data_IF_797607317753
#
_entry.id   IF_797607317753
#
_cell.length_a   1.000
_cell.length_b   1.000
_cell.length_c   1.000
_cell.angle_alpha   90.00
_cell.angle_beta   90.00
_cell.angle_gamma   90.00
#
_symmetry.space_group_name_H-M   'P 1'
#
loop_
_entity.id
_entity.type
_entity.pdbx_description
1 polymer ?
#
# COMPACT_ATOMS: atom_id res chain seq x y z
N UNK A 1 10.24 -32.35 1.08
CA UNK A 1 9.81 -31.01 1.15
C UNK A 1 10.33 -30.71 2.97
N UNK A 2 11.44 -30.80 3.01
CA UNK A 2 12.67 -30.49 4.28
C UNK A 2 13.14 -29.67 4.37
N UNK A 3 13.57 -29.07 3.49
CA UNK A 3 13.81 -27.33 3.28
C UNK A 3 13.18 -25.94 3.19
N UNK A 4 12.26 -25.80 3.78
CA UNK A 4 11.07 -25.19 4.34
C UNK A 4 10.43 -24.79 5.18
N UNK A 5 10.71 -25.93 6.34
CA UNK A 5 10.46 -26.10 7.71
C UNK A 5 11.85 -25.45 8.22
N UNK A 6 12.73 -25.65 7.67
CA UNK A 6 14.06 -24.63 8.19
C UNK A 6 14.57 -23.21 8.04
N UNK A 7 14.06 -23.16 7.37
CA UNK A 7 13.73 -21.11 7.14
C UNK A 7 12.62 -20.69 7.67
N UNK A 8 11.57 -21.38 7.85
CA UNK A 8 10.33 -21.06 8.49
C UNK A 8 10.23 -21.29 10.64
N UNK A 9 11.35 -21.92 10.90
CA UNK A 9 11.36 -22.83 11.79
C UNK A 9 10.65 -21.98 13.39
N UNK A 10 10.80 -20.52 12.96
CA UNK A 10 10.10 -19.60 14.32
C UNK A 10 9.32 -18.77 13.09
N UNK A 11 7.88 -18.82 13.26
CA UNK A 11 7.02 -17.78 12.50
C UNK A 11 6.98 -17.27 13.31
N UNK A 12 7.15 -15.53 12.63
CA UNK A 12 7.86 -14.60 13.74
C UNK A 12 6.45 -14.36 14.62
N UNK A 13 6.28 -14.50 15.54
CA UNK A 13 5.69 -13.87 17.06
C UNK A 13 4.38 -12.52 15.97
N UNK A 14 4.80 -11.31 15.13
CA UNK A 14 3.68 -11.09 14.70
C UNK A 14 2.66 -11.92 13.47
N UNK A 15 2.79 -13.09 12.84
CA UNK A 15 1.67 -14.10 12.35
C UNK A 15 1.28 -14.85 13.05
N UNK A 16 1.52 -15.04 14.50
CA UNK A 16 0.73 -16.13 15.15
C UNK A 16 0.37 -15.13 15.69
N UNK A 17 0.08 -13.52 16.15
CA UNK A 17 -0.48 -12.11 16.37
C UNK A 17 -2.02 -12.24 15.29
N UNK A 18 -1.58 -12.26 14.15
CA UNK A 18 -2.20 -12.07 12.89
C UNK A 18 -2.99 -13.24 12.85
N UNK A 19 -2.93 -14.38 13.49
CA UNK A 19 -3.71 -15.28 12.86
C UNK A 19 -5.07 -15.40 14.24
N UNK A 20 -4.59 -15.29 15.35
CA UNK A 20 -5.39 -15.63 16.84
C UNK A 20 -6.40 -14.62 16.38
N UNK A 21 -5.75 -12.94 15.75
CA UNK A 21 -6.70 -11.90 15.29
C UNK A 21 -7.77 -12.16 14.51
N UNK A 22 -7.55 -12.48 13.41
CA UNK A 22 -8.14 -13.17 12.34
C UNK A 22 -9.42 -13.81 12.61
N UNK A 23 -9.23 -14.75 13.55
CA UNK A 23 -9.72 -16.20 14.37
C UNK A 23 -10.73 -15.52 14.79
N UNK A 24 -10.42 -14.19 15.65
CA UNK A 24 -11.58 -14.05 16.66
C UNK A 24 -12.15 -13.10 15.80
N UNK A 25 -12.11 -12.35 14.46
CA UNK A 25 -12.56 -11.85 14.02
C UNK A 25 -14.05 -12.88 13.14
N UNK A 26 -13.49 -13.95 12.40
CA UNK A 26 -14.00 -14.46 12.03
C UNK A 26 -15.25 -15.30 13.12
N UNK A 27 -14.70 -15.56 14.53
CA UNK A 27 -15.92 -16.21 15.44
C UNK A 27 -16.95 -14.55 15.67
N UNK A 28 -16.68 -13.29 15.58
CA UNK A 28 -17.52 -12.19 15.67
C UNK A 28 -18.34 -12.70 14.36
N UNK A 29 -17.82 -12.68 13.24
CA UNK A 29 -18.57 -12.40 12.12
C UNK A 29 -19.76 -13.62 12.10
N UNK A 30 -19.37 -14.73 12.20
CA UNK A 30 -20.23 -16.17 12.74
C UNK A 30 -21.28 -15.78 13.12
N UNK A 31 -20.95 -14.48 14.48
CA UNK A 31 -22.06 -14.17 15.64
C UNK A 31 -23.02 -13.42 15.28
N UNK A 32 -22.77 -12.72 14.05
CA UNK A 32 -23.68 -11.59 13.53
C UNK A 32 -23.20 -10.33 14.13
N UNK A 33 -21.81 -10.14 14.29
CA UNK A 33 -20.97 -8.95 15.01
C UNK A 33 -19.95 -8.37 14.36
N UNK A 34 -20.43 -7.85 13.19
CA UNK A 34 -19.46 -7.54 12.37
C UNK A 34 -18.81 -5.75 12.49
N UNK A 35 -19.43 -5.49 13.78
CA UNK A 35 -18.66 -4.33 14.40
C UNK A 35 -17.51 -4.90 15.42
N UNK A 36 -17.54 -6.13 16.11
CA UNK A 36 -16.54 -6.35 16.36
C UNK A 36 -15.26 -7.34 15.69
N UNK A 37 -15.52 -7.55 14.63
CA UNK A 37 -15.21 -8.52 13.77
C UNK A 37 -14.02 -7.02 12.84
N UNK A 38 -14.63 -5.85 12.85
CA UNK A 38 -13.50 -4.83 11.96
C UNK A 38 -12.05 -3.71 12.78
N UNK A 39 -12.23 -4.49 13.74
CA UNK A 39 -11.29 -4.21 15.12
C UNK A 39 -10.16 -5.48 14.98
N UNK A 40 -10.68 -6.45 14.69
CA UNK A 40 -10.01 -7.56 15.06
C UNK A 40 -8.86 -7.84 13.79
N UNK A 41 -9.98 -7.51 12.49
CA UNK A 41 -9.06 -7.59 11.19
C UNK A 41 -7.89 -6.24 10.92
N UNK A 42 -8.05 -5.38 11.74
CA UNK A 42 -6.97 -4.54 11.73
C UNK A 42 -6.13 -4.66 12.27
N UNK A 43 -6.36 -4.92 13.45
CA UNK A 43 -5.00 -5.73 14.51
C UNK A 43 -4.20 -6.79 13.46
N UNK A 44 -4.92 -7.76 12.94
CA UNK A 44 -4.62 -8.61 12.29
C UNK A 44 -3.58 -8.38 10.98
N UNK A 45 -3.92 -7.48 10.21
CA UNK A 45 -3.34 -6.80 8.97
C UNK A 45 -1.87 -5.68 9.70
N UNK A 46 -2.06 -5.54 11.00
CA UNK A 46 -1.11 -4.62 11.09
C UNK A 46 0.09 -5.49 11.90
N UNK A 47 -0.36 -6.59 12.36
CA UNK A 47 0.81 -7.29 12.61
C UNK A 47 1.09 -8.18 11.72
N UNK A 48 0.40 -8.87 10.45
CA UNK A 48 1.07 -8.91 9.62
C UNK A 48 2.01 -8.43 8.44
N UNK A 49 1.73 -6.83 8.44
CA UNK A 49 2.83 -5.90 7.90
C UNK A 49 3.91 -6.01 9.16
N UNK A 50 3.76 -5.39 10.48
CA UNK A 50 4.87 -5.84 11.15
C UNK A 50 5.87 -7.33 10.80
N UNK A 51 5.26 -8.64 10.95
CA UNK A 51 5.89 -9.71 10.65
C UNK A 51 6.62 -9.84 8.88
N UNK A 52 5.86 -8.87 7.98
CA UNK A 52 6.71 -9.10 6.75
C UNK A 52 7.63 -8.27 6.81
N UNK A 53 7.72 -6.87 7.78
CA UNK A 53 8.87 -5.66 7.85
C UNK A 53 10.08 -6.69 7.91
N UNK A 54 9.88 -7.28 9.45
CA UNK A 54 10.84 -8.11 9.91
C UNK A 54 11.40 -9.26 9.10
N UNK A 55 10.64 -9.98 8.17
CA UNK A 55 11.25 -10.82 7.44
C UNK A 55 11.64 -9.91 6.25
N UNK A 56 11.17 -8.91 5.82
CA UNK A 56 12.45 -8.39 4.95
C UNK A 56 13.50 -8.07 5.23
N UNK A 57 13.79 -7.18 6.55
CA UNK A 57 14.81 -7.23 7.39
C UNK A 57 15.97 -8.56 7.27
N UNK A 58 15.60 -9.32 7.28
CA UNK A 58 15.99 -10.26 7.60
C UNK A 58 16.64 -11.17 6.65
N UNK A 59 15.72 -10.87 5.35
CA UNK A 59 16.52 -11.34 3.73
C UNK A 59 17.35 -10.07 3.44
N UNK A 60 16.69 -9.02 3.56
CA UNK A 60 18.25 -8.08 3.38
C UNK A 60 19.62 -7.94 3.96
N UNK A 61 19.42 -8.78 5.20
CA UNK A 61 20.59 -8.89 6.46
C UNK A 61 21.33 -10.03 5.74
N UNK A 62 20.76 -11.51 5.53
CA UNK A 62 21.02 -12.41 4.59
C UNK A 62 21.61 -11.84 3.38
N UNK A 63 20.85 -11.52 2.67
CA UNK A 63 21.25 -10.99 1.02
C UNK A 63 22.80 -9.75 1.55
N UNK A 64 22.92 -9.36 1.95
CA UNK A 64 24.13 -8.33 2.67
C UNK A 64 25.51 -8.71 2.72
N UNK A 65 25.42 -10.03 3.70
CA UNK A 65 26.01 -10.66 3.99
C UNK A 65 26.83 -11.81 2.94
N UNK A 66 25.98 -12.00 2.14
CA UNK A 66 26.67 -13.02 0.85
C UNK A 66 27.13 -11.91 -0.59
N UNK A 67 26.34 -11.02 -0.28
CA UNK A 67 27.59 -9.62 -1.11
C UNK A 67 28.44 -9.04 -0.35
N UNK A 68 28.97 -9.51 1.13
CA UNK A 68 29.90 -8.58 1.59
C UNK A 68 30.84 -9.80 1.24
N UNK A 69 30.70 -11.14 0.98
CA UNK A 69 31.47 -11.69 0.73
C UNK A 69 32.64 -11.75 -0.78
N UNK A 70 31.68 -11.58 -1.48
CA UNK A 70 32.03 -11.87 -3.13
C UNK A 70 32.43 -10.42 -3.57
N UNK A 71 32.98 -9.31 -2.59
CA UNK A 71 33.49 -8.10 -2.92
C UNK A 71 35.18 -7.97 -2.98
N UNK A 72 35.46 -9.39 -2.85
CA UNK A 72 36.99 -9.07 -3.03
C UNK A 72 37.36 -9.48 -4.58
N UNK A 73 36.21 -9.70 -5.45
CA UNK A 73 36.89 -10.16 -6.73
C UNK A 73 36.38 -9.24 -7.80
N UNK A 74 36.89 -8.01 -8.03
CA UNK A 74 36.37 -7.06 -9.16
C UNK A 74 36.03 -7.27 -10.03
N UNK A 75 34.85 -6.47 -10.91
CA UNK A 75 34.47 -6.46 -12.25
C UNK A 75 32.88 -6.35 -12.22
N UNK A 76 32.29 -5.25 -12.35
CA UNK A 76 30.66 -5.15 -13.34
C UNK A 76 29.93 -4.50 -12.54
N UNK A 77 29.76 -3.42 -12.72
CA UNK A 77 28.19 -2.74 -12.47
C UNK A 77 27.09 -3.77 -12.73
N UNK A 78 26.24 -4.06 -12.04
CA UNK A 78 24.89 -4.51 -11.99
C UNK A 78 23.99 -3.42 -12.16
N UNK A 79 23.62 -3.48 -13.57
CA UNK A 79 22.24 -2.30 -13.97
C UNK A 79 21.22 -2.55 -13.06
N UNK A 80 20.29 -1.22 -12.91
CA UNK A 80 19.40 -0.65 -12.57
C UNK A 80 18.25 -1.74 -11.55
N UNK A 81 19.17 -1.81 -10.69
CA UNK A 81 17.98 -2.17 -9.63
C UNK A 81 15.97 -2.64 -9.30
N UNK A 82 16.05 -3.84 -10.14
CA UNK A 82 15.19 -4.57 -10.11
C UNK A 82 14.94 -5.82 -9.34
N UNK A 83 14.28 -6.22 -8.75
CA UNK A 83 14.47 -7.51 -7.96
C UNK A 83 13.61 -8.68 -9.24
N UNK A 84 14.11 -9.54 -8.61
CA UNK A 84 14.01 -10.92 -9.12
C UNK A 84 12.20 -11.19 -9.46
N UNK A 85 11.65 -10.49 -8.68
CA UNK A 85 10.32 -10.24 -8.75
C UNK A 85 9.52 -9.04 -9.82
N UNK A 86 10.35 -8.07 -10.25
CA UNK A 86 10.29 -7.07 -11.47
C UNK A 86 9.42 -5.91 -10.10
N UNK A 87 9.68 -5.67 -9.03
CA UNK A 87 9.27 -4.89 -8.10
C UNK A 87 9.89 -3.55 -8.06
N UNK A 88 9.30 -2.38 -8.30
CA UNK A 88 10.29 -0.87 -8.07
C UNK A 88 10.44 -0.55 -6.72
N UNK A 89 11.87 -0.06 -6.77
CA UNK A 89 12.12 0.52 -5.26
C UNK A 89 11.21 1.29 -4.67
N UNK A 90 10.38 1.69 -4.13
CA UNK A 90 9.37 2.73 -3.44
C UNK A 90 8.26 2.42 -3.99
N UNK A 91 7.44 1.64 -3.83
CA UNK A 91 6.09 1.61 -4.04
C UNK A 91 5.58 0.32 -2.74
N UNK A 92 4.93 1.61 -1.88
CA UNK A 92 3.98 0.80 -0.82
C UNK A 92 3.52 -0.53 -1.17
N UNK A 93 3.05 -1.27 -0.42
CA UNK A 93 2.46 -2.89 -0.76
C UNK A 93 1.04 -2.69 -1.31
N UNK A 94 0.48 -1.29 -2.37
CA UNK A 94 -1.09 -1.49 -2.79
C UNK A 94 -0.71 -0.73 -4.25
N UNK A 95 0.33 -0.70 -4.64
CA UNK A 95 0.62 -0.74 -6.30
C UNK A 95 0.42 -1.57 -7.41
N UNK A 96 0.77 -2.14 -6.48
CA UNK A 96 0.88 -3.87 -7.55
C UNK A 96 -0.26 -5.08 -7.92
N UNK A 97 -1.46 -3.92 -7.54
CA UNK A 97 -2.86 -3.94 -8.51
C UNK A 97 -2.76 -3.08 -9.54
N UNK A 98 -1.93 -2.72 -10.64
CA UNK A 98 -2.44 -1.87 -11.58
C UNK A 98 -2.53 -2.66 -12.85
N UNK A 99 -3.32 -3.33 -12.61
CA UNK A 99 -3.71 -4.25 -13.88
C UNK A 99 -3.84 -3.01 -14.61
N UNK A 100 -3.10 -2.76 -15.87
CA UNK A 100 -2.58 -1.84 -16.55
C UNK A 100 -3.59 -0.66 -17.65
N UNK A 101 -4.66 -1.05 -16.88
CA UNK A 101 -5.74 -0.12 -17.52
C UNK A 101 -5.99 1.16 -16.50
N UNK A 102 -5.42 1.28 -15.73
CA UNK A 102 -5.94 2.35 -14.50
C UNK A 102 -4.58 3.58 -14.01
N UNK A 103 -4.27 4.45 -15.15
CA UNK A 103 -3.61 5.08 -15.51
C UNK A 103 -3.44 6.21 -14.20
N UNK A 104 -2.67 5.90 -13.13
CA UNK A 104 -3.01 6.59 -11.71
C UNK A 104 -2.12 8.09 -12.40
N UNK A 105 -2.85 8.90 -11.91
CA UNK A 105 -2.11 10.17 -12.61
C UNK A 105 -0.78 10.41 -11.45
N UNK A 106 -0.26 11.76 -12.19
CA UNK A 106 1.10 11.95 -11.59
C UNK A 106 0.55 13.22 -10.42
N UNK A 107 1.37 13.08 -9.30
CA UNK A 107 1.78 13.72 -8.47
C UNK A 107 1.59 15.50 -8.70
N UNK A 108 1.40 15.82 -9.96
CA UNK A 108 1.16 17.07 -10.32
C UNK A 108 0.01 17.47 -10.68
N UNK A 109 -0.25 16.12 -11.35
CA UNK A 109 -2.08 16.51 -12.17
C UNK A 109 -2.46 16.63 -10.85
N UNK A 110 -2.39 15.57 -9.75
CA UNK A 110 -3.11 16.06 -8.77
C UNK A 110 -3.35 16.96 -7.68
N UNK A 111 -2.36 17.28 -7.76
CA UNK A 111 -2.58 18.89 -7.41
C UNK A 111 -2.88 19.64 -8.18
N UNK A 112 -3.09 20.20 -9.58
CA UNK A 112 -3.79 20.83 -9.99
C UNK A 112 -5.12 20.27 -10.54
N UNK A 113 -5.44 19.45 -9.98
CA UNK A 113 -7.29 19.36 -10.15
C UNK A 113 -7.42 19.47 -8.99
N UNK A 114 -6.91 19.21 -8.01
CA UNK A 114 -6.78 19.90 -6.49
C UNK A 114 -7.31 21.50 -6.35
N UNK A 115 -6.45 22.02 -7.31
CA UNK A 115 -6.28 23.55 -7.43
C UNK A 115 -7.70 24.06 -8.20
N UNK A 116 -7.84 23.43 -8.92
CA UNK A 116 -9.22 23.56 -9.99
C UNK A 116 -10.35 23.59 -9.40
N UNK A 117 -10.72 22.37 -8.90
CA UNK A 117 -11.59 22.09 -7.78
C UNK A 117 -11.94 23.37 -6.71
N UNK A 118 -10.70 23.57 -6.18
CA UNK A 118 -11.04 24.67 -4.80
C UNK A 118 -11.65 26.22 -5.44
N UNK A 119 -10.84 26.10 -6.75
CA UNK A 119 -11.34 27.35 -7.53
C UNK A 119 -12.63 27.36 -7.84
N UNK A 120 -13.13 26.71 -8.02
CA UNK A 120 -14.73 26.05 -8.82
C UNK A 120 -15.67 26.22 -7.25
N UNK A 121 -15.31 25.46 -6.08
CA UNK A 121 -15.86 26.01 -5.10
C UNK A 121 -16.39 27.26 -4.37
N UNK A 122 -15.12 27.58 -5.02
CA UNK A 122 -14.72 29.37 -4.48
C UNK A 122 -16.03 30.48 -5.32
N UNK A 123 -15.68 30.21 -6.49
CA UNK A 123 -16.65 30.46 -7.34
C UNK A 123 -18.35 30.72 -7.24
N UNK A 124 -18.71 28.78 -6.50
CA UNK A 124 -19.83 28.91 -6.66
C UNK A 124 -20.65 29.40 -5.64
N UNK A 125 -20.10 29.86 -4.54
CA UNK A 125 -20.25 30.72 -3.40
C UNK A 125 -20.26 32.11 -3.75
N UNK A 126 -19.57 32.42 -4.91
CA UNK A 126 -19.66 34.11 -5.09
C UNK A 126 -21.06 34.47 -5.58
N UNK A 127 -21.97 34.78 -4.59
CA UNK A 127 -23.09 35.18 -4.66
C UNK A 127 -23.19 36.32 -5.73
N UNK A 128 -22.68 37.55 -6.35
CA UNK A 128 -22.38 38.32 -7.14
C UNK A 128 -22.21 37.99 -8.83
N UNK A 129 -22.05 36.57 -8.98
CA UNK A 129 -21.77 36.26 -10.31
C UNK A 129 -23.32 35.79 -11.01
N UNK A 130 -23.08 36.30 -12.23
CA UNK A 130 -24.50 35.91 -13.13
C UNK A 130 -24.80 34.44 -12.79
N UNK A 131 -26.39 34.40 -12.91
CA UNK A 131 -26.96 32.65 -12.37
C UNK A 131 -26.50 31.85 -13.55
N UNK A 132 -26.22 32.02 -14.61
CA UNK A 132 -26.07 31.14 -15.55
C UNK A 132 -24.52 30.49 -15.19
N UNK A 133 -23.75 31.45 -14.56
CA UNK A 133 -22.30 30.99 -14.56
C UNK A 133 -21.99 30.07 -13.58
N UNK A 134 -22.75 30.39 -12.61
CA UNK A 134 -22.95 29.45 -10.96
C UNK A 134 -23.71 28.17 -11.18
N UNK A 135 -24.95 28.64 -12.34
CA UNK A 135 -25.12 27.07 -12.79
C UNK A 135 -23.86 26.15 -13.22
N UNK A 136 -23.46 26.90 -14.29
CA UNK A 136 -22.42 25.97 -14.98
C UNK A 136 -21.97 25.42 -14.14
N UNK A 137 -20.94 26.43 -13.18
CA UNK A 137 -19.91 25.66 -11.69
C UNK A 137 -20.88 24.52 -11.03
N UNK A 138 -22.05 24.95 -11.01
CA UNK A 138 -22.78 23.67 -9.87
C UNK A 138 -22.71 22.66 -10.67
N UNK A 139 -22.88 22.50 -12.13
CA UNK A 139 -22.93 21.31 -12.93
C UNK A 139 -21.95 20.49 -12.79
N UNK A 140 -20.45 21.49 -12.80
CA UNK A 140 -18.95 21.29 -13.45
C UNK A 140 -19.09 20.28 -12.12
N UNK A 141 -19.21 21.10 -10.60
CA UNK A 141 -18.92 20.19 -9.27
C UNK A 141 -19.83 18.90 -8.85
N UNK A 142 -21.12 18.95 -9.80
CA UNK A 142 -21.88 17.47 -9.95
C UNK A 142 -21.26 16.32 -10.24
N UNK A 143 -20.53 16.84 -11.78
CA UNK A 143 -20.35 15.72 -12.47
C UNK A 143 -18.71 14.85 -12.21
N UNK A 144 -18.19 15.48 -11.63
CA UNK A 144 -16.75 14.96 -11.04
C UNK A 144 -16.95 15.34 -9.45
#
# INVERSE_FOLDING_TARGET
MLQMDEFLGNIPQPFGQAERAMRGAVDALNEDLPGDAVPLQTEALDQLRQGADGMAEQIARSMGAAMGIMSGREGQNPGEGRDPFGRTPGGALGTAIDDGDVKVPDQMEMRRAREILQELRRRAGETSRPEMEREYIERLLRRF
#
